data_IF_678952358431
#
_entry.id   IF_678952358431
#
_cell.length_a   1.000
_cell.length_b   1.000
_cell.length_c   1.000
_cell.angle_alpha   90.00
_cell.angle_beta   90.00
_cell.angle_gamma   90.00
#
_symmetry.space_group_name_H-M   'P 1'
#
loop_
_entity.id
_entity.type
_entity.pdbx_description
1 polymer ?
#
# COMPACT_ATOMS: atom_id res chain seq x y z
N UNK A 1 -30.80 -3.37 31.37
CA UNK A 1 -29.98 -4.33 31.32
C UNK A 1 -28.54 -3.91 32.71
N UNK A 2 -28.34 -4.24 33.25
CA UNK A 2 -26.81 -3.90 34.16
C UNK A 2 -25.63 -3.78 33.11
N UNK A 3 -24.64 -2.97 33.26
CA UNK A 3 -23.34 -3.38 32.88
C UNK A 3 -22.40 -3.88 33.97
N UNK A 4 -22.54 -5.37 32.79
CA UNK A 4 -21.32 -6.36 33.86
C UNK A 4 -19.76 -5.45 34.20
N UNK A 5 -19.63 -6.03 35.72
CA UNK A 5 -18.45 -5.26 35.85
C UNK A 5 -17.04 -5.53 35.19
N UNK A 6 -16.36 -4.76 35.26
CA UNK A 6 -14.67 -4.77 34.29
C UNK A 6 -14.28 -6.15 34.72
N UNK A 7 -14.17 -6.73 33.41
CA UNK A 7 -13.62 -8.18 33.57
C UNK A 7 -11.69 -8.25 33.73
N UNK A 8 -11.62 -8.68 35.24
CA UNK A 8 -10.13 -8.71 35.21
C UNK A 8 -9.60 -9.98 34.22
N UNK A 9 -9.27 -9.83 32.98
CA UNK A 9 -9.03 -10.77 32.40
C UNK A 9 -7.68 -11.53 32.58
N UNK A 10 -7.73 -12.03 33.64
CA UNK A 10 -6.73 -12.77 33.83
C UNK A 10 -5.76 -13.85 33.12
N UNK A 11 -5.11 -13.40 32.21
CA UNK A 11 -4.65 -14.37 30.91
C UNK A 11 -3.74 -14.80 31.40
N UNK A 12 -3.35 -16.33 31.17
CA UNK A 12 -2.59 -17.41 31.77
C UNK A 12 -1.26 -17.01 31.50
N UNK A 13 -0.52 -17.11 31.77
CA UNK A 13 1.50 -16.61 31.73
C UNK A 13 1.54 -17.54 30.25
N UNK A 14 1.20 -19.19 30.18
CA UNK A 14 1.26 -19.63 28.73
C UNK A 14 0.95 -19.19 27.66
N UNK A 15 -0.34 -18.41 27.89
CA UNK A 15 -1.28 -17.94 26.70
C UNK A 15 -0.24 -16.60 26.09
N UNK A 16 0.12 -16.16 27.19
CA UNK A 16 1.21 -14.83 26.93
C UNK A 16 2.34 -15.38 26.23
N UNK A 17 3.29 -15.82 26.79
CA UNK A 17 4.59 -16.66 26.03
C UNK A 17 3.66 -17.04 24.74
N UNK A 18 2.84 -17.95 24.38
CA UNK A 18 2.61 -18.31 22.99
C UNK A 18 2.20 -17.25 21.82
N UNK A 19 2.13 -16.76 22.33
CA UNK A 19 1.60 -14.38 21.79
C UNK A 19 2.56 -14.36 21.54
N UNK A 20 3.63 -13.97 22.27
CA UNK A 20 4.78 -13.33 21.86
C UNK A 20 6.31 -14.16 21.28
N UNK A 21 5.85 -15.85 21.17
CA UNK A 21 6.69 -16.01 20.57
C UNK A 21 6.16 -16.37 18.93
N UNK A 22 4.69 -16.43 18.37
CA UNK A 22 4.11 -15.70 17.55
C UNK A 22 4.52 -14.19 17.20
N UNK A 23 4.79 -13.08 17.88
CA UNK A 23 5.20 -12.34 17.33
C UNK A 23 6.68 -12.18 16.97
N UNK A 24 7.44 -12.60 17.71
CA UNK A 24 9.04 -13.03 17.49
C UNK A 24 9.13 -13.65 15.93
N UNK A 25 8.26 -14.68 15.95
CA UNK A 25 8.10 -15.73 14.36
C UNK A 25 7.55 -14.67 13.28
N UNK A 26 6.51 -14.20 13.46
CA UNK A 26 5.94 -12.90 12.65
C UNK A 26 6.85 -11.61 12.27
N UNK A 27 7.91 -11.21 13.33
CA UNK A 27 8.96 -10.03 12.98
C UNK A 27 10.43 -11.06 12.63
N UNK A 28 10.28 -11.57 12.56
CA UNK A 28 11.27 -12.28 12.18
C UNK A 28 10.93 -13.12 10.52
N UNK A 29 10.18 -13.17 10.15
CA UNK A 29 9.41 -13.18 8.69
C UNK A 29 9.27 -11.98 7.97
N UNK A 30 8.85 -11.00 9.14
CA UNK A 30 8.63 -9.48 8.00
C UNK A 30 10.12 -8.66 8.08
N UNK A 31 11.02 -8.86 8.90
CA UNK A 31 12.37 -9.02 8.93
C UNK A 31 12.88 -9.33 7.21
N UNK A 32 12.81 -10.62 7.06
CA UNK A 32 13.10 -11.61 5.60
C UNK A 32 12.99 -11.18 4.86
N UNK A 33 11.06 -10.63 4.56
CA UNK A 33 10.51 -10.19 3.71
C UNK A 33 11.36 -8.71 3.22
N UNK A 34 11.21 -7.72 4.36
CA UNK A 34 11.91 -7.28 3.66
C UNK A 34 13.45 -7.03 3.18
N UNK A 35 14.30 -7.93 3.72
CA UNK A 35 15.96 -8.44 2.93
C UNK A 35 15.55 -9.08 1.80
N UNK A 36 14.47 -9.96 1.71
CA UNK A 36 14.24 -10.46 0.29
C UNK A 36 14.16 -9.72 -0.57
N UNK A 37 13.24 -8.34 -0.69
CA UNK A 37 12.51 -7.71 -1.03
C UNK A 37 13.01 -6.21 -1.74
N UNK A 38 14.53 -6.34 -0.72
CA UNK A 38 15.65 -5.04 -1.24
C UNK A 38 16.69 -6.01 -1.94
N UNK A 39 16.95 -7.41 -1.83
CA UNK A 39 17.72 -8.16 -3.04
C UNK A 39 16.89 -8.13 -4.23
N UNK A 40 15.58 -8.68 -4.16
CA UNK A 40 14.67 -8.34 -5.56
C UNK A 40 15.00 -6.92 -6.47
N UNK A 41 14.87 -6.20 -5.64
CA UNK A 41 14.65 -3.74 -5.99
C UNK A 41 16.06 -4.62 -7.23
N UNK A 42 17.18 -5.16 -5.78
CA UNK A 42 18.58 -4.60 -6.64
C UNK A 42 18.65 -5.48 -7.87
N UNK A 43 18.20 -6.45 -8.09
CA UNK A 43 18.65 -7.51 -8.87
C UNK A 43 17.57 -7.30 -10.00
N UNK A 44 16.17 -6.57 -9.84
CA UNK A 44 15.98 -5.80 -10.96
C UNK A 44 16.06 -4.67 -11.74
N UNK A 45 17.18 -3.33 -10.37
CA UNK A 45 17.80 -2.74 -10.90
C UNK A 45 19.26 -2.84 -12.14
N UNK A 46 20.13 -3.68 -11.34
CA UNK A 46 21.24 -4.46 -12.22
C UNK A 46 20.42 -4.87 -13.41
N UNK A 47 20.05 -5.88 -13.62
CA UNK A 47 18.91 -6.07 -15.20
C UNK A 47 18.70 -5.06 -15.99
N UNK A 48 17.91 -4.38 -15.46
CA UNK A 48 17.71 -3.09 -16.33
C UNK A 48 18.81 -2.40 -16.92
N UNK A 49 19.45 -2.04 -15.81
CA UNK A 49 21.39 -1.51 -16.38
C UNK A 49 21.80 -2.66 -17.79
N UNK A 50 21.51 -3.94 -17.06
CA UNK A 50 22.28 -4.85 -18.21
C UNK A 50 21.63 -4.60 -19.57
N UNK A 51 20.24 -5.13 -19.27
CA UNK A 51 19.41 -4.81 -20.82
C UNK A 51 19.93 -3.28 -21.76
N UNK A 52 19.86 -2.78 -20.85
CA UNK A 52 20.40 -1.43 -21.41
C UNK A 52 21.60 -0.96 -22.04
N UNK A 53 22.99 -1.70 -21.16
CA UNK A 53 23.69 -1.20 -21.97
C UNK A 53 23.76 -2.55 -23.05
N UNK A 54 23.13 -3.63 -23.01
CA UNK A 54 22.92 -4.74 -24.02
C UNK A 54 22.40 -4.03 -25.83
N UNK A 55 21.34 -3.50 -25.23
CA UNK A 55 20.29 -2.44 -26.05
C UNK A 55 21.15 -1.38 -26.84
N UNK A 56 21.92 -0.60 -25.96
CA UNK A 56 23.07 0.15 -26.63
C UNK A 56 24.13 -0.41 -27.35
N UNK A 57 24.94 -1.54 -27.08
CA UNK A 57 26.09 -1.98 -27.76
C UNK A 57 25.45 -2.55 -29.00
N UNK A 58 24.02 -3.14 -29.13
CA UNK A 58 23.20 -3.43 -30.31
C UNK A 58 22.86 -2.45 -31.18
N UNK A 59 22.86 -1.48 -30.69
CA UNK A 59 22.37 -0.45 -31.48
C UNK A 59 23.46 0.07 -32.03
N UNK A 60 24.92 0.31 -31.15
CA UNK A 60 25.89 0.68 -32.25
C UNK A 60 26.41 -0.08 -32.38
N UNK A 61 26.43 -1.36 -32.65
CA UNK A 61 26.88 -2.62 -33.71
C UNK A 61 26.60 -1.93 -34.74
N UNK A 62 24.97 -2.04 -34.72
CA UNK A 62 24.07 -1.63 -36.24
C UNK A 62 24.91 -0.64 -36.75
N UNK A 63 25.11 0.72 -35.89
CA UNK A 63 25.19 1.94 -36.25
C UNK A 63 26.84 2.16 -36.58
N UNK A 64 27.76 0.82 -36.48
CA UNK A 64 29.58 0.85 -37.46
C UNK A 64 29.27 0.59 -38.73
N UNK A 65 28.23 -0.23 -39.23
CA UNK A 65 28.16 -0.43 -40.48
C UNK A 65 28.03 0.85 -41.81
N UNK A 66 27.53 1.85 -41.14
CA UNK A 66 27.52 3.90 -41.45
C UNK A 66 28.95 4.04 -40.94
N UNK A 67 29.30 4.12 -40.40
CA UNK A 67 30.69 4.31 -39.73
C UNK A 67 31.59 3.58 -40.78
N UNK A 68 31.70 2.76 -41.28
CA UNK A 68 32.55 2.13 -42.26
C UNK A 68 32.28 2.36 -43.55
N UNK A 69 31.10 2.58 -43.61
CA UNK A 69 31.07 3.05 -45.34
C UNK A 69 31.26 4.52 -45.04
N UNK A 70 31.57 5.73 -44.17
CA UNK A 70 31.91 6.96 -44.54
C UNK A 70 33.66 6.99 -44.10
N UNK A 71 33.96 6.34 -43.79
CA UNK A 71 35.47 5.92 -43.71
C UNK A 71 35.85 5.43 -44.93
N UNK A 72 35.26 4.45 -45.30
CA UNK A 72 35.57 4.19 -47.17
C UNK A 72 34.89 5.38 -48.09
N UNK A 73 34.00 5.74 -48.01
CA UNK A 73 33.60 7.08 -48.61
C UNK A 73 35.31 8.44 -48.24
N UNK A 74 35.54 8.92 -47.21
CA UNK A 74 36.44 9.32 -46.97
C UNK A 74 37.59 8.89 -47.64
N UNK A 75 38.11 7.81 -47.59
CA UNK A 75 39.02 7.25 -48.09
C UNK A 75 39.17 6.85 -49.94
N UNK A 76 38.34 6.61 -50.23
CA UNK A 76 37.90 6.65 -51.79
C UNK A 76 37.91 8.16 -52.69
N UNK A 77 37.91 9.32 -51.79
CA UNK A 77 38.25 10.57 -52.25
C UNK A 77 39.68 10.74 -52.29
N UNK A 78 40.34 10.17 -53.43
CA UNK A 78 41.88 10.74 -53.79
C UNK A 78 41.56 11.39 -55.10
N UNK A 79 41.49 12.76 -55.69
CA UNK A 79 40.99 13.35 -56.39
C UNK A 79 42.40 13.82 -57.28
N UNK A 80 43.16 13.00 -57.66
CA UNK A 80 44.16 13.17 -58.63
C UNK A 80 43.92 13.82 -60.08
N UNK A 81 43.45 15.27 -60.08
CA UNK A 81 42.81 15.59 -61.06
C UNK A 81 43.20 16.50 -62.23
N UNK A 82 44.32 17.48 -61.67
CA UNK A 82 45.07 18.52 -62.01
C UNK A 82 44.69 19.88 -62.12
N UNK A 83 43.36 19.67 -61.40
CA UNK A 83 42.59 20.94 -61.32
C UNK A 83 42.35 21.95 -59.55
N UNK A 84 43.14 22.40 -59.25
CA UNK A 84 43.21 23.11 -58.26
C UNK A 84 41.82 23.26 -57.42
N UNK A 85 40.93 23.55 -58.21
CA UNK A 85 39.13 23.91 -57.62
C UNK A 85 38.49 22.44 -56.75
N UNK A 86 38.85 21.29 -58.08
CA UNK A 86 38.47 19.94 -57.76
C UNK A 86 39.15 19.26 -56.40
N UNK A 87 40.73 19.85 -56.49
CA UNK A 87 41.13 19.24 -55.20
C UNK A 87 40.55 19.97 -53.86
N UNK A 88 40.56 21.29 -53.91
CA UNK A 88 40.35 21.87 -53.05
C UNK A 88 38.56 21.41 -52.24
N UNK A 89 37.73 20.81 -53.48
CA UNK A 89 36.35 20.36 -52.92
C UNK A 89 36.74 19.13 -52.39
N UNK A 90 37.46 18.38 -52.99
CA UNK A 90 37.48 17.29 -52.63
C UNK A 90 38.04 17.22 -51.02
N UNK A 91 38.35 17.86 -50.87
CA UNK A 91 39.30 18.67 -49.60
C UNK A 91 38.60 18.74 -48.30
N UNK A 92 37.50 19.93 -48.76
CA UNK A 92 36.47 20.08 -48.24
C UNK A 92 35.55 18.97 -47.85
N UNK A 93 35.67 18.00 -48.62
CA UNK A 93 34.47 17.31 -48.83
C UNK A 93 34.72 15.88 -47.57
N UNK A 94 36.14 15.46 -48.00
CA UNK A 94 37.18 14.72 -47.25
C UNK A 94 36.95 15.57 -46.11
N UNK A 95 37.23 16.84 -45.20
CA UNK A 95 37.03 16.85 -44.13
C UNK A 95 36.26 17.00 -43.25
N UNK A 96 34.72 16.90 -44.16
CA UNK A 96 33.30 16.74 -43.29
C UNK A 96 32.73 15.82 -43.27
N UNK A 97 33.34 14.54 -44.13
CA UNK A 97 33.47 13.09 -44.00
C UNK A 97 34.09 12.66 -42.56
N UNK A 98 35.46 13.37 -42.50
CA UNK A 98 36.32 13.01 -41.39
C UNK A 98 35.77 13.51 -40.17
N UNK A 99 34.77 14.78 -39.92
CA UNK A 99 34.56 15.31 -38.90
C UNK A 99 32.62 14.82 -38.51
N UNK A 100 32.31 14.48 -39.48
CA UNK A 100 31.08 13.66 -39.36
C UNK A 100 31.12 11.92 -38.38
N UNK A 101 32.73 11.32 -39.36
CA UNK A 101 33.22 10.40 -38.66
C UNK A 101 33.00 10.27 -37.13
N UNK A 102 33.85 11.17 -36.95
CA UNK A 102 34.62 11.27 -35.60
C UNK A 102 33.15 11.91 -34.73
N UNK A 103 32.37 12.63 -35.18
CA UNK A 103 31.07 13.28 -34.16
C UNK A 103 30.21 11.41 -34.20
N UNK A 104 29.94 11.16 -35.38
CA UNK A 104 29.17 10.03 -34.67
C UNK A 104 30.34 8.30 -34.14
N UNK A 105 31.43 8.33 -33.92
CA UNK A 105 31.92 7.63 -32.89
C UNK A 105 31.41 8.22 -31.48
N UNK A 106 32.25 9.60 -31.66
CA UNK A 106 31.92 9.98 -30.04
C UNK A 106 30.46 10.76 -29.77
N UNK A 107 29.12 10.47 -30.55
CA UNK A 107 28.28 10.22 -30.12
C UNK A 107 27.59 8.71 -29.74
N UNK A 108 28.47 7.82 -30.20
CA UNK A 108 28.47 6.27 -29.81
C UNK A 108 28.90 5.87 -28.87
N UNK A 109 29.75 6.88 -28.18
CA UNK A 109 30.57 6.91 -27.06
C UNK A 109 31.85 5.59 -27.13
N UNK A 110 32.08 5.15 -28.52
CA UNK A 110 33.17 4.04 -28.87
C UNK A 110 34.11 4.19 -28.91
N UNK A 111 35.30 3.56 -28.29
CA UNK A 111 36.43 3.75 -28.70
C UNK A 111 36.79 2.69 -30.13
N UNK A 112 37.56 3.57 -30.85
CA UNK A 112 38.21 2.18 -32.29
C UNK A 112 39.51 1.76 -31.27
N UNK A 113 39.58 -0.02 -31.91
CA UNK A 113 40.60 -0.70 -32.01
C UNK A 113 40.93 -0.69 -33.64
N UNK A 114 42.37 0.52 -33.81
CA UNK A 114 42.97 0.13 -35.21
C UNK A 114 44.46 0.27 -34.98
N UNK A 115 44.93 -1.28 -34.68
CA UNK A 115 46.07 -1.85 -34.36
C UNK A 115 47.47 -1.64 -35.82
N UNK A 116 48.31 -0.89 -35.41
CA UNK A 116 49.49 -0.48 -36.59
C UNK A 116 49.73 -1.77 -37.50
N UNK A 117 50.56 -1.47 -38.73
CA UNK A 117 51.53 -3.05 -39.22
C UNK A 117 52.56 -3.10 -38.21
N UNK A 118 53.19 -4.13 -38.05
CA UNK A 118 54.47 -4.59 -36.82
C UNK A 118 53.76 -4.84 -35.68
N UNK A 119 52.50 -4.59 -35.22
CA UNK A 119 51.45 -4.83 -34.03
C UNK A 119 51.54 -6.36 -33.69
N UNK A 120 51.84 -7.05 -32.34
CA UNK A 120 51.28 -8.61 -32.43
C UNK A 120 50.36 -8.44 -32.59
N UNK A 121 49.75 -10.02 -33.08
CA UNK A 121 48.04 -10.01 -32.86
C UNK A 121 47.92 -10.40 -31.63
N UNK A 122 46.72 -10.24 -30.89
CA UNK A 122 45.72 -10.49 -29.90
C UNK A 122 44.15 -11.00 -30.31
N UNK A 123 44.07 -12.16 -29.57
CA UNK A 123 43.06 -12.80 -29.69
C UNK A 123 41.72 -12.34 -29.36
N UNK A 124 42.10 -11.84 -28.32
CA UNK A 124 40.65 -10.94 -27.63
C UNK A 124 40.33 -9.60 -27.99
N UNK A 125 41.04 -9.25 -29.20
CA UNK A 125 40.60 -7.64 -29.85
C UNK A 125 40.72 -8.07 -31.36
N UNK A 126 41.34 -8.86 -32.06
CA UNK A 126 41.80 -9.00 -33.60
C UNK A 126 41.38 -9.98 -33.90
N UNK A 127 40.39 -10.54 -35.27
CA UNK A 127 40.04 -11.25 -36.05
C UNK A 127 41.39 -11.41 -37.49
N UNK A 128 41.91 -12.32 -37.24
CA UNK A 128 42.63 -12.85 -38.64
C UNK A 128 41.58 -13.35 -39.73
N UNK A 129 41.75 -12.44 -40.69
CA UNK A 129 41.11 -12.76 -42.04
C UNK A 129 42.01 -13.39 -43.05
N UNK A 130 42.85 -12.82 -42.94
CA UNK A 130 43.75 -13.41 -44.03
C UNK A 130 45.02 -13.78 -43.19
N UNK A 131 46.18 -14.97 -43.75
CA UNK A 131 47.40 -14.85 -43.38
C UNK A 131 48.68 -14.98 -44.98
N UNK A 132 49.59 -13.94 -44.90
CA UNK A 132 49.89 -13.86 -46.39
C UNK A 132 51.27 -14.29 -45.85
N UNK A 133 52.10 -15.02 -46.42
CA UNK A 133 53.66 -15.37 -46.27
C UNK A 133 54.47 -13.91 -46.44
N UNK A 134 55.38 -13.55 -45.29
CA UNK A 134 56.05 -12.59 -45.34
C UNK A 134 57.63 -12.60 -44.30
N UNK A 135 58.53 -13.01 -45.27
CA UNK A 135 59.99 -13.36 -44.61
C UNK A 135 60.94 -12.38 -43.60
N UNK A 136 59.84 -10.80 -43.52
CA UNK A 136 60.22 -9.92 -42.60
C UNK A 136 60.10 -9.87 -41.50
N UNK A 137 58.72 -10.31 -40.92
CA UNK A 137 57.46 -10.06 -40.20
C UNK A 137 57.74 -11.63 -39.17
N UNK A 138 57.71 -11.46 -38.09
CA UNK A 138 57.40 -12.25 -37.39
C UNK A 138 56.22 -13.38 -37.30
N UNK A 139 56.19 -14.50 -36.93
CA UNK A 139 54.43 -15.03 -37.21
C UNK A 139 53.51 -14.33 -36.38
N UNK A 140 52.16 -14.63 -36.47
CA UNK A 140 50.96 -13.23 -35.44
C UNK A 140 51.77 -12.44 -36.01
N UNK A 141 52.28 -11.66 -36.70
CA UNK A 141 52.06 -10.02 -36.54
C UNK A 141 51.38 -9.48 -37.31
N UNK A 142 50.59 -8.27 -37.38
CA UNK A 142 49.90 -7.40 -37.97
C UNK A 142 50.61 -7.08 -39.38
N UNK A 143 50.08 -7.57 -40.13
CA UNK A 143 50.27 -6.61 -41.89
C UNK A 143 49.77 -5.41 -42.00
N UNK A 144 48.33 -5.53 -42.03
CA UNK A 144 47.55 -4.44 -42.52
C UNK A 144 46.32 -4.72 -41.85
N UNK A 145 45.27 -3.73 -41.23
CA UNK A 145 44.09 -3.85 -40.58
C UNK A 145 43.14 -3.52 -42.43
N UNK A 146 42.35 -4.52 -42.46
CA UNK A 146 41.16 -4.76 -43.37
C UNK A 146 39.97 -3.66 -42.91
N UNK A 147 39.90 -3.49 -41.80
CA UNK A 147 38.45 -2.81 -41.05
C UNK A 147 38.56 -2.54 -39.49
N UNK A 148 38.16 -1.56 -38.71
CA UNK A 148 38.88 -0.99 -37.30
C UNK A 148 37.66 -2.19 -36.62
N UNK A 149 38.24 -2.53 -35.32
CA UNK A 149 37.54 -2.96 -33.99
C UNK A 149 37.06 -1.74 -33.46
N UNK A 150 35.98 -2.17 -32.43
CA UNK A 150 35.27 -1.03 -31.53
C UNK A 150 34.83 -1.72 -30.25
N UNK A 151 35.33 -0.83 -29.48
CA UNK A 151 34.81 -1.02 -27.84
C UNK A 151 33.78 0.07 -26.76
N UNK A 152 33.17 -0.27 -26.04
CA UNK A 152 32.18 0.42 -25.49
C UNK A 152 32.13 0.31 -24.19
N UNK A 153 32.73 1.24 -22.79
CA UNK A 153 32.85 0.80 -21.43
C UNK A 153 33.78 0.01 -21.37
N UNK A 154 34.81 -1.02 -22.32
CA UNK A 154 35.61 -1.37 -22.49
C UNK A 154 34.88 -2.93 -22.38
N UNK A 155 33.84 -2.70 -23.01
CA UNK A 155 32.79 -4.32 -23.91
C UNK A 155 33.53 -4.03 -25.12
N UNK A 156 33.83 -5.43 -25.85
CA UNK A 156 33.88 -5.46 -27.19
C UNK A 156 32.67 -5.91 -28.02
N UNK A 157 32.15 -4.96 -28.64
CA UNK A 157 31.20 -4.80 -29.69
C UNK A 157 31.91 -5.17 -30.91
N UNK A 158 32.90 -5.48 -31.53
CA UNK A 158 33.23 -5.75 -32.78
C UNK A 158 35.12 -5.76 -32.45
N UNK A 159 35.76 -7.12 -32.29
CA UNK A 159 37.27 -7.02 -33.19
C UNK A 159 37.59 -6.20 -34.42
N UNK A 160 39.01 -6.13 -34.39
CA UNK A 160 39.71 -5.60 -35.87
C UNK A 160 39.73 -6.90 -36.56
N UNK A 161 39.62 -6.73 -38.03
CA UNK A 161 39.76 -7.51 -38.87
C UNK A 161 41.32 -6.80 -39.43
N UNK A 162 42.09 -7.90 -39.67
CA UNK A 162 43.33 -8.23 -39.52
C UNK A 162 43.74 -8.64 -40.57
N UNK A 163 44.95 -8.46 -41.12
CA UNK A 163 45.91 -9.60 -42.21
C UNK A 163 47.23 -10.12 -41.36
N UNK A 164 47.23 -11.44 -41.11
CA UNK A 164 48.71 -11.58 -39.97
C UNK A 164 49.63 -11.96 -40.95
N UNK A 165 51.09 -11.86 -40.65
CA UNK A 165 52.34 -12.58 -41.25
C UNK A 165 51.76 -14.25 -41.12
N UNK A 166 52.70 -15.01 -41.82
CA UNK A 166 53.04 -16.19 -41.62
C UNK A 166 54.65 -16.59 -42.33
N UNK A 167 55.72 -16.53 -41.07
CA UNK A 167 57.27 -16.21 -42.10
C UNK A 167 58.30 -16.77 -40.85
N UNK A 168 59.26 -17.31 -41.33
CA UNK A 168 60.36 -17.69 -40.13
C UNK A 168 61.40 -19.04 -40.41
N UNK A 169 61.74 -18.76 -41.60
CA UNK A 169 63.18 -19.32 -42.04
C UNK A 169 63.43 -20.69 -42.92
N UNK A 170 64.04 -20.91 -43.97
CA UNK A 170 65.12 -21.58 -44.21
C UNK A 170 65.40 -21.20 -46.18
N UNK A 171 66.53 -21.70 -45.87
CA UNK A 171 67.63 -21.47 -47.55
C UNK A 171 67.55 -22.07 -48.55
N UNK A 172 67.77 -22.10 -49.67
CA UNK A 172 68.91 -22.63 -50.43
C UNK A 172 69.38 -21.76 -51.84
N UNK A 173 70.35 -22.05 -52.39
CA UNK A 173 71.42 -21.18 -53.43
C UNK A 173 71.91 -21.77 -54.40
N UNK A 174 72.42 -21.29 -55.61
CA UNK A 174 73.26 -21.88 -56.46
C UNK A 174 73.09 -20.96 -58.01
N UNK A 175 74.39 -20.99 -58.45
CA UNK A 175 74.90 -20.04 -59.57
C UNK A 175 75.06 -21.21 -60.98
N UNK A 176 75.48 -20.81 -62.28
CA UNK A 176 76.05 -19.52 -62.85
C UNK A 176 75.70 -19.04 -64.46
N UNK A 177 76.18 -18.33 -65.50
CA UNK A 177 76.91 -17.18 -65.48
C UNK A 177 76.97 -16.96 -66.70
N UNK A 178 78.41 -16.51 -67.44
CA UNK A 178 78.47 -15.72 -68.25
C UNK A 178 79.86 -16.40 -69.61
N UNK A 179 79.95 -16.01 -70.80
CA UNK A 179 79.76 -14.73 -71.86
C UNK A 179 80.22 -14.91 -73.10
N UNK A 180 80.12 -14.05 -74.30
CA UNK A 180 80.22 -13.94 -75.09
C UNK A 180 81.58 -13.93 -75.68
N UNK A 181 82.48 -14.29 -76.88
CA UNK A 181 82.20 -13.33 -78.50
C UNK A 181 82.86 -14.11 -79.59
N UNK A 182 82.67 -13.70 -80.68
CA UNK A 182 83.07 -13.58 -82.15
C UNK A 182 84.94 -13.87 -81.94
N UNK A 183 85.42 -14.54 -83.07
CA UNK A 183 84.93 -13.69 -84.53
C UNK A 183 85.45 -14.19 -85.88
N UNK A 184 84.92 -13.87 -86.60
CA UNK A 184 85.76 -14.73 -88.13
C UNK A 184 87.05 -14.47 -88.27
N UNK A 185 87.26 -15.55 -89.25
CA UNK A 185 88.01 -15.32 -90.97
C UNK A 185 88.55 -16.06 -91.11
N UNK A 186 87.94 -16.94 -92.02
CA UNK A 186 89.18 -17.50 -93.54
C UNK A 186 87.95 -18.12 -94.75
N UNK A 187 87.99 -17.22 -95.73
CA UNK A 187 87.97 -17.94 -96.94
C UNK A 187 86.45 -18.26 -97.61
N UNK A 188 85.83 -16.92 -98.22
CA UNK A 188 84.83 -17.29 -99.16
C UNK A 188 85.27 -17.75 -100.46
N UNK A 189 84.85 -18.87 -100.79
CA UNK A 189 84.68 -19.60 -102.09
C UNK A 189 83.41 -20.93 -101.84
N UNK A 190 82.60 -21.04 -100.58
CA UNK A 190 81.88 -21.69 -100.87
C UNK A 190 80.52 -21.36 -99.83
N UNK A 191 79.82 -19.91 -99.97
CA UNK A 191 79.23 -19.23 -99.71
C UNK A 191 77.91 -19.29 -99.77
N UNK A 192 77.45 -19.46 -101.39
CA UNK A 192 76.23 -19.28 -101.27
C UNK A 192 75.32 -20.01 -101.41
N UNK A 193 76.12 -21.58 -101.69
CA UNK A 193 75.16 -23.00 -100.89
C UNK A 193 75.00 -22.98 -99.41
N UNK A 194 76.30 -22.65 -98.91
CA UNK A 194 76.05 -23.10 -96.99
C UNK A 194 75.05 -21.77 -96.95
N UNK A 195 75.23 -20.75 -97.11
CA UNK A 195 74.16 -19.65 -96.87
C UNK A 195 73.02 -19.91 -96.73
N UNK A 196 72.57 -20.28 -98.16
CA UNK A 196 71.40 -20.76 -98.54
C UNK A 196 70.67 -22.23 -97.70
N UNK A 197 71.85 -23.17 -97.59
CA UNK A 197 71.14 -24.47 -96.93
C UNK A 197 71.03 -24.03 -95.26
N UNK A 198 72.27 -22.98 -94.87
CA UNK A 198 71.97 -22.40 -92.89
C UNK A 198 70.28 -21.42 -93.12
N UNK A 199 69.77 -21.11 -93.99
CA UNK A 199 68.67 -20.08 -93.93
C UNK A 199 67.44 -21.22 -94.50
N UNK A 200 67.54 -22.46 -95.21
CA UNK A 200 66.33 -23.12 -95.26
C UNK A 200 66.52 -24.19 -93.84
N UNK A 201 68.07 -24.36 -92.76
CA UNK A 201 67.36 -25.15 -91.67
C UNK A 201 67.15 -24.21 -90.75
N UNK A 202 67.25 -23.01 -90.85
CA UNK A 202 66.75 -21.60 -90.01
C UNK A 202 65.23 -21.67 -90.47
N UNK A 203 64.75 -22.02 -91.63
CA UNK A 203 63.25 -21.75 -91.76
C UNK A 203 62.55 -23.31 -91.53
N UNK A 204 63.28 -24.45 -91.93
CA UNK A 204 62.84 -25.39 -91.32
C UNK A 204 62.73 -25.68 -90.04
N UNK A 205 63.87 -25.31 -89.13
CA UNK A 205 63.53 -25.25 -87.77
C UNK A 205 62.32 -24.66 -86.77
N UNK A 206 62.07 -23.30 -87.67
CA UNK A 206 61.50 -22.32 -87.37
C UNK A 206 59.52 -22.81 -87.92
N UNK A 207 59.82 -23.66 -88.57
CA UNK A 207 58.46 -24.24 -89.06
C UNK A 207 58.08 -25.44 -87.92
N UNK A 208 59.17 -26.05 -87.58
CA UNK A 208 59.22 -27.07 -86.60
C UNK A 208 58.93 -26.29 -85.33
N UNK A 209 59.39 -25.45 -84.90
CA UNK A 209 58.88 -24.20 -83.71
C UNK A 209 57.60 -23.99 -84.28
N UNK A 210 56.86 -23.33 -85.04
CA UNK A 210 55.62 -23.28 -85.60
C UNK A 210 55.08 -23.78 -85.49
N UNK A 211 55.07 -25.43 -85.43
CA UNK A 211 54.10 -26.57 -85.65
C UNK A 211 54.01 -27.05 -83.90
N UNK A 212 55.17 -27.12 -83.40
CA UNK A 212 55.21 -27.34 -81.85
C UNK A 212 54.13 -26.19 -81.22
N UNK A 213 54.33 -24.97 -81.28
CA UNK A 213 53.61 -23.75 -81.23
C UNK A 213 51.98 -23.96 -81.32
N UNK A 214 51.81 -24.75 -82.71
CA UNK A 214 49.91 -24.67 -83.32
C UNK A 214 49.86 -26.10 -82.49
N UNK A 215 50.54 -27.07 -81.66
CA UNK A 215 50.34 -28.15 -81.20
C UNK A 215 50.20 -27.73 -79.53
N UNK A 216 50.89 -26.76 -79.25
CA UNK A 216 50.52 -25.66 -77.53
C UNK A 216 48.84 -25.22 -77.61
N UNK A 217 49.11 -24.43 -78.79
CA UNK A 217 47.51 -23.73 -79.23
C UNK A 217 46.80 -24.78 -78.95
N UNK A 218 46.63 -25.68 -80.15
CA UNK A 218 45.63 -26.76 -79.87
C UNK A 218 45.48 -27.29 -78.24
N UNK A 219 46.34 -27.50 -77.55
CA UNK A 219 46.27 -28.21 -76.40
C UNK A 219 44.94 -26.95 -75.17
N UNK A 220 45.78 -25.41 -75.30
CA UNK A 220 45.48 -24.50 -74.53
C UNK A 220 43.75 -24.49 -75.38
N UNK A 221 43.41 -24.45 -76.46
CA UNK A 221 42.40 -24.39 -76.88
C UNK A 221 40.99 -25.31 -76.35
N UNK A 222 41.42 -26.75 -76.16
CA UNK A 222 41.02 -27.94 -75.39
C UNK A 222 40.79 -27.51 -74.17
N UNK A 223 42.38 -27.10 -73.43
CA UNK A 223 41.80 -26.81 -71.84
C UNK A 223 40.78 -25.88 -71.83
N UNK A 224 40.32 -24.73 -72.45
CA UNK A 224 39.82 -23.47 -72.38
C UNK A 224 38.45 -24.21 -72.37
N UNK A 225 38.34 -24.85 -73.80
CA UNK A 225 36.80 -25.66 -74.05
C UNK A 225 36.56 -26.37 -72.85
N UNK A 226 37.34 -27.03 -72.01
CA UNK A 226 37.31 -28.09 -71.10
C UNK A 226 36.58 -26.86 -69.58
N UNK A 227 37.19 -26.10 -69.51
CA UNK A 227 36.95 -24.75 -68.50
C UNK A 227 35.86 -24.33 -68.70
N UNK A 228 35.51 -23.94 -69.60
CA UNK A 228 33.82 -23.38 -70.40
C UNK A 228 32.91 -24.28 -70.05
N UNK A 229 33.06 -25.77 -70.67
CA UNK A 229 32.09 -26.28 -70.37
C UNK A 229 31.93 -27.04 -68.81
N UNK A 230 33.16 -27.11 -67.59
CA UNK A 230 33.00 -27.10 -66.03
C UNK A 230 32.24 -25.89 -65.78
N UNK A 231 32.37 -24.60 -66.35
CA UNK A 231 31.46 -23.17 -66.31
C UNK A 231 30.22 -23.17 -66.43
N UNK A 232 30.04 -24.17 -67.69
CA UNK A 232 28.40 -23.57 -67.89
C UNK A 232 27.91 -24.96 -67.21
N UNK A 233 28.09 -26.11 -66.56
CA UNK A 233 27.83 -27.61 -65.55
C UNK A 233 27.58 -26.47 -64.13
N UNK A 234 28.73 -25.39 -63.37
CA UNK A 234 28.39 -24.41 -62.67
C UNK A 234 27.45 -23.77 -62.57
N UNK A 235 27.14 -23.30 -63.16
CA UNK A 235 26.25 -22.04 -63.73
C UNK A 235 24.57 -23.25 -63.45
N UNK A 236 24.45 -24.14 -64.24
CA UNK A 236 23.49 -24.80 -63.76
C UNK A 236 23.17 -25.21 -62.49
N UNK A 237 24.11 -26.01 -61.98
CA UNK A 237 24.57 -26.18 -60.46
C UNK A 237 24.09 -24.62 -59.55
N UNK A 238 24.34 -23.80 -59.94
CA UNK A 238 23.87 -22.65 -59.24
C UNK A 238 22.46 -21.84 -59.73
N UNK A 239 21.76 -22.43 -60.54
CA UNK A 239 20.55 -22.01 -60.91
C UNK A 239 19.41 -23.22 -60.27
N UNK A 240 19.77 -23.89 -60.25
CA UNK A 240 19.23 -25.57 -59.60
C UNK A 240 18.98 -24.74 -57.79
N UNK A 241 20.12 -24.66 -57.50
CA UNK A 241 20.14 -23.99 -56.40
C UNK A 241 19.33 -22.63 -55.61
N UNK A 242 19.83 -21.91 -56.68
CA UNK A 242 18.57 -20.51 -56.44
C UNK A 242 16.99 -20.99 -56.51
N UNK A 243 16.94 -22.00 -57.39
CA UNK A 243 15.45 -22.23 -57.35
C UNK A 243 15.04 -23.28 -55.86
N UNK A 244 15.96 -24.07 -55.23
CA UNK A 244 15.84 -24.60 -53.90
C UNK A 244 15.63 -23.23 -52.67
N UNK A 245 16.62 -22.39 -52.87
CA UNK A 245 16.26 -21.30 -52.24
C UNK A 245 14.99 -20.29 -52.12
N UNK A 246 14.59 -20.27 -53.64
CA UNK A 246 13.84 -19.31 -53.81
C UNK A 246 12.39 -20.65 -53.31
N UNK A 247 12.11 -21.46 -52.95
CA UNK A 247 11.26 -22.56 -52.64
C UNK A 247 11.10 -22.49 -51.40
N UNK A 248 12.40 -22.64 -50.79
CA UNK A 248 12.63 -22.37 -49.42
C UNK A 248 11.95 -21.28 -48.91
N UNK A 249 12.38 -19.87 -49.18
CA UNK A 249 12.37 -18.52 -49.00
C UNK A 249 10.65 -18.81 -48.99
N UNK A 250 9.88 -18.70 -49.81
CA UNK A 250 8.04 -18.90 -49.80
C UNK A 250 7.87 -19.17 -48.93
N UNK A 251 8.59 -20.80 -48.57
CA UNK A 251 7.60 -21.75 -47.46
C UNK A 251 8.02 -21.06 -46.23
N UNK A 252 9.04 -20.06 -45.97
CA UNK A 252 9.45 -19.50 -44.91
C UNK A 252 8.28 -18.23 -45.03
N UNK A 253 8.31 -17.25 -45.62
CA UNK A 253 7.55 -16.17 -45.97
C UNK A 253 5.88 -16.75 -45.64
N UNK A 254 5.57 -17.86 -46.06
CA UNK A 254 4.28 -18.50 -45.75
C UNK A 254 3.71 -18.17 -44.10
N UNK A 255 4.99 -19.08 -43.29
CA UNK A 255 5.05 -19.54 -41.90
C UNK A 255 4.83 -18.26 -41.61
N UNK A 256 5.93 -17.34 -41.94
CA UNK A 256 5.46 -15.95 -41.08
C UNK A 256 4.15 -15.03 -41.13
N UNK A 257 3.99 -15.41 -42.59
CA UNK A 257 2.26 -14.99 -42.54
C UNK A 257 1.24 -15.56 -41.92
N UNK A 258 1.40 -16.88 -41.54
CA UNK A 258 0.57 -17.63 -40.52
C UNK A 258 0.85 -17.37 -39.34
N UNK A 259 2.12 -16.62 -38.63
CA UNK A 259 2.30 -16.49 -37.04
C UNK A 259 2.13 -14.93 -37.00
N UNK A 260 1.99 -14.23 -38.37
CA UNK A 260 1.81 -12.90 -38.25
C UNK A 260 0.08 -12.91 -38.14
N UNK A 261 -0.70 -13.59 -38.95
CA UNK A 261 -2.22 -13.78 -39.24
C UNK A 261 -3.00 -14.25 -37.08
N UNK A 262 -2.08 -15.28 -36.41
CA UNK A 262 -2.15 -16.09 -35.13
C UNK A 262 -1.48 -14.75 -34.01
N UNK A 263 -0.48 -13.65 -34.42
CA UNK A 263 -0.23 -12.73 -33.61
C UNK A 263 -1.45 -11.30 -33.59
N UNK A 264 -1.95 -11.46 -34.70
CA UNK A 264 -2.90 -10.70 -34.76
C UNK A 264 -4.10 -11.13 -33.95
N UNK A 265 -5.05 -12.29 -33.80
CA UNK A 265 -5.85 -12.94 -33.29
C UNK A 265 -5.18 -12.94 -31.62
N UNK A 266 -4.24 -13.03 -31.39
CA UNK A 266 -3.85 -13.36 -30.04
C UNK A 266 -3.73 -11.82 -29.24
N UNK A 267 -3.29 -10.81 -30.49
CA UNK A 267 -3.58 -9.43 -30.06
C UNK A 267 -4.91 -9.23 -29.84
N UNK A 268 -6.01 -9.68 -30.39
CA UNK A 268 -6.90 -8.82 -30.09
C UNK A 268 -8.09 -9.70 -29.05
N UNK A 269 -7.55 -11.11 -29.15
CA UNK A 269 -7.83 -11.42 -27.80
C UNK A 269 -7.47 -10.81 -26.22
N UNK A 270 -5.88 -10.19 -26.69
CA UNK A 270 -5.69 -9.19 -25.34
C UNK A 270 -6.41 -8.45 -25.30
N UNK A 271 -6.85 -7.34 -26.32
CA UNK A 271 -7.43 -6.13 -25.96
C UNK A 271 -8.64 -6.55 -25.08
N UNK A 272 -9.63 -7.32 -25.71
CA UNK A 272 -10.95 -7.91 -24.79
C UNK A 272 -10.49 -8.20 -23.60
N UNK A 273 -9.78 -8.71 -23.40
CA UNK A 273 -9.40 -9.61 -21.77
C UNK A 273 -9.23 -7.82 -21.55
N UNK A 274 -8.45 -6.82 -21.70
CA UNK A 274 -8.17 -5.65 -21.24
C UNK A 274 -9.38 -4.99 -21.51
N UNK A 275 -10.16 -4.48 -22.08
CA UNK A 275 -11.44 -4.48 -21.69
C UNK A 275 -12.57 -4.56 -20.71
N UNK A 276 -12.50 -6.33 -20.41
CA UNK A 276 -13.30 -6.86 -19.59
C UNK A 276 -12.48 -6.74 -18.06
N UNK A 277 -11.33 -6.42 -17.88
CA UNK A 277 -10.54 -5.78 -16.96
C UNK A 277 -11.22 -4.52 -16.50
N UNK A 278 -10.98 -3.88 -17.49
CA UNK A 278 -11.43 -2.12 -17.17
C UNK A 278 -12.92 -2.06 -16.63
N UNK A 279 -13.49 -2.88 -16.86
CA UNK A 279 -15.27 -3.00 -16.35
C UNK A 279 -14.94 -3.93 -15.45
N UNK A 280 -14.18 -4.74 -14.53
CA UNK A 280 -14.46 -5.32 -13.47
C UNK A 280 -13.38 -4.14 -13.18
N UNK A 281 -12.33 -3.56 -12.72
CA UNK A 281 -11.90 -2.51 -12.19
C UNK A 281 -13.03 -1.49 -11.38
N UNK A 282 -13.55 -0.82 -12.56
CA UNK A 282 -15.05 0.36 -12.47
C UNK A 282 -15.77 -0.61 -11.56
N UNK A 283 -16.19 -1.71 -12.02
CA UNK A 283 -17.36 -2.26 -10.79
C UNK A 283 -16.63 -2.20 -9.48
N UNK A 284 -15.69 -2.64 -9.17
CA UNK A 284 -14.90 -2.98 -8.20
C UNK A 284 -14.65 -0.85 -7.18
N UNK A 285 -14.05 -0.52 -7.80
CA UNK A 285 -14.11 0.98 -7.26
C UNK A 285 -15.61 1.40 -6.38
N UNK A 286 -16.54 1.10 -7.86
CA UNK A 286 -18.02 1.49 -6.98
C UNK A 286 -18.43 0.53 -6.05
N UNK A 287 -18.10 -0.63 -5.58
CA UNK A 287 -18.17 -1.47 -4.53
C UNK A 287 -17.64 -0.40 -3.61
N UNK A 288 -16.67 -0.22 -3.46
CA UNK A 288 -15.83 0.03 -2.63
C UNK A 288 -15.94 1.37 -2.29
N UNK A 289 -16.27 2.42 -2.79
CA UNK A 289 -17.39 3.81 -2.31
C UNK A 289 -18.20 3.49 -1.89
N UNK A 290 -19.48 2.04 -2.43
CA UNK A 290 -20.96 1.64 -1.46
C UNK A 290 -20.48 1.65 -0.18
N UNK A 291 -19.20 0.72 -0.18
CA UNK A 291 -18.91 0.28 1.25
C UNK A 291 -18.31 1.24 2.11
N UNK A 292 -17.87 2.24 1.75
CA UNK A 292 -17.02 3.68 2.29
C UNK A 292 -18.48 4.39 2.62
N UNK A 293 -19.23 4.54 2.01
CA UNK A 293 -20.43 5.24 2.40
C UNK A 293 -21.38 4.70 3.78
N UNK A 294 -21.41 2.95 3.86
CA UNK A 294 -21.74 2.23 4.58
C UNK A 294 -21.25 2.05 5.78
N UNK A 295 -20.06 2.15 5.84
CA UNK A 295 -19.25 2.43 6.89
C UNK A 295 -19.58 3.90 7.56
N UNK A 296 -19.17 4.93 6.75
CA UNK A 296 -19.89 6.38 7.37
C UNK A 296 -21.48 6.13 8.14
N UNK A 297 -22.09 5.65 7.51
CA UNK A 297 -23.11 5.66 8.05
C UNK A 297 -23.62 4.96 9.46
N UNK A 298 -22.99 3.80 9.46
CA UNK A 298 -22.56 2.71 10.43
C UNK A 298 -21.60 3.57 11.55
N UNK A 299 -21.02 4.77 11.46
CA UNK A 299 -20.66 5.56 12.67
C UNK A 299 -21.24 6.64 13.11
N UNK A 300 -22.31 6.80 12.06
CA UNK A 300 -22.78 8.23 12.27
C UNK A 300 -24.28 7.05 13.31
N UNK A 301 -24.68 6.43 12.95
CA UNK A 301 -25.68 5.35 13.44
C UNK A 301 -25.47 5.01 15.07
N UNK A 302 -23.60 4.36 15.14
CA UNK A 302 -23.08 4.17 16.64
C UNK A 302 -23.33 5.50 17.28
N UNK A 303 -22.91 6.67 17.18
CA UNK A 303 -22.64 8.22 17.70
C UNK A 303 -24.61 8.51 17.76
N UNK A 304 -25.09 8.11 17.29
CA UNK A 304 -26.43 8.57 17.45
C UNK A 304 -27.27 7.45 18.71
N UNK A 305 -26.29 6.47 18.64
CA UNK A 305 -27.67 5.42 19.68
C UNK A 305 -26.20 5.92 20.70
N UNK A 306 -25.28 6.43 20.87
CA UNK A 306 -24.58 6.62 22.00
C UNK A 306 -25.39 8.13 22.51
N UNK A 307 -25.78 9.13 21.70
CA UNK A 307 -26.16 10.19 22.23
C UNK A 307 -27.76 10.03 22.83
N UNK A 308 -28.45 8.65 22.10
CA UNK A 308 -29.62 8.64 22.63
C UNK A 308 -29.41 7.70 24.34
N UNK A 309 -28.69 6.93 24.39
CA UNK A 309 -27.67 6.12 25.86
C UNK A 309 -27.95 7.05 26.86
N UNK A 310 -26.99 8.58 26.45
CA UNK A 310 -26.85 10.04 27.17
C UNK A 310 -28.06 10.69 27.92
N UNK A 311 -28.90 10.54 26.73
CA UNK A 311 -30.20 11.14 27.34
C UNK A 311 -30.98 9.96 27.78
N UNK A 312 -31.20 8.51 27.87
CA UNK A 312 -32.01 8.02 28.48
C UNK A 312 -31.20 7.57 29.94
N UNK A 313 -29.42 7.35 30.21
CA UNK A 313 -29.13 7.77 31.85
C UNK A 313 -29.66 9.33 32.08
N UNK A 314 -30.09 10.18 31.58
CA UNK A 314 -30.30 11.91 32.08
C UNK A 314 -31.58 11.57 32.85
N UNK A 315 -32.77 11.05 31.89
CA UNK A 315 -33.77 10.75 32.04
C UNK A 315 -34.55 9.86 33.23
N UNK A 316 -33.55 8.37 33.55
CA UNK A 316 -33.55 7.96 34.54
C UNK A 316 -33.03 8.45 35.60
N UNK A 317 -31.91 9.10 35.89
CA UNK A 317 -31.19 10.49 37.07
C UNK A 317 -32.86 11.08 37.36
N UNK A 318 -33.27 12.16 36.61
CA UNK A 318 -34.55 12.84 37.07
C UNK A 318 -35.57 11.64 37.34
N UNK A 319 -35.90 10.42 36.90
CA UNK A 319 -37.11 9.64 37.39
C UNK A 319 -36.37 9.67 38.94
N UNK A 320 -35.22 9.11 39.01
CA UNK A 320 -35.03 8.45 40.91
C UNK A 320 -35.07 9.73 41.51
N UNK A 321 -34.50 10.69 40.91
CA UNK A 321 -34.51 12.03 41.87
C UNK A 321 -36.28 12.48 42.00
N UNK A 322 -37.31 12.33 41.56
CA UNK A 322 -38.63 12.53 41.24
C UNK A 322 -39.21 11.44 42.57
N UNK A 323 -38.50 9.70 42.25
CA UNK A 323 -38.78 8.92 43.16
C UNK A 323 -38.65 9.20 44.75
N UNK A 324 -37.13 9.68 44.94
CA UNK A 324 -36.77 10.20 46.20
C UNK A 324 -37.13 11.11 46.90
N UNK A 325 -38.08 12.22 46.03
CA UNK A 325 -38.73 13.21 46.61
C UNK A 325 -40.28 13.08 47.20
N UNK A 326 -41.16 11.94 46.25
CA UNK A 326 -42.01 11.31 46.45
C UNK A 326 -42.14 10.87 47.64
N UNK A 327 -41.18 10.13 48.01
CA UNK A 327 -41.23 9.01 49.27
C UNK A 327 -40.62 9.76 50.35
N UNK A 328 -40.08 11.16 49.97
CA UNK A 328 -39.48 12.30 51.14
C UNK A 328 -40.61 12.66 51.30
N UNK A 329 -42.01 12.91 50.75
CA UNK A 329 -43.35 13.85 50.90
C UNK A 329 -43.75 12.52 51.20
N UNK A 330 -44.08 11.26 51.08
CA UNK A 330 -44.74 10.34 52.07
C UNK A 330 -44.66 10.18 53.21
N UNK A 331 -43.12 9.89 53.51
CA UNK A 331 -43.11 9.91 55.16
C UNK A 331 -42.93 11.07 55.70
N UNK A 332 -43.05 12.42 55.34
CA UNK A 332 -43.88 13.79 55.81
C UNK A 332 -45.31 13.39 55.92
N UNK A 333 -45.94 13.35 54.97
CA UNK A 333 -47.71 12.75 55.20
C UNK A 333 -47.92 11.80 55.82
N UNK A 334 -47.17 10.71 56.08
CA UNK A 334 -47.27 9.35 57.43
C UNK A 334 -46.82 9.71 58.53
N UNK A 335 -46.07 11.20 59.06
CA UNK A 335 -45.57 11.64 59.95
C UNK A 335 -46.38 12.56 60.58
N UNK A 336 -47.07 13.30 59.95
CA UNK A 336 -48.19 14.24 60.27
C UNK A 336 -49.57 13.32 59.83
N UNK A 337 -50.19 12.40 59.63
CA UNK A 337 -50.99 11.64 60.03
C UNK A 337 -51.22 10.93 61.06
N UNK A 338 -49.86 10.36 61.89
CA UNK A 338 -49.33 9.86 63.04
C UNK A 338 -49.49 10.94 63.91
N UNK A 339 -49.06 11.95 63.74
CA UNK A 339 -49.37 13.37 64.37
C UNK A 339 -50.68 13.70 64.58
N UNK A 340 -51.42 13.37 63.72
CA UNK A 340 -52.98 13.58 63.85
C UNK A 340 -53.81 12.66 64.52
N UNK A 341 -53.71 11.35 64.88
CA UNK A 341 -53.69 10.42 65.73
C UNK A 341 -53.34 10.87 67.10
N UNK A 342 -52.34 11.18 67.28
CA UNK A 342 -51.73 11.13 68.16
C UNK A 342 -52.23 12.51 69.14
N UNK A 343 -52.77 14.09 68.42
CA UNK A 343 -53.89 14.69 69.00
C UNK A 343 -55.12 14.65 69.02
N UNK A 344 -55.54 13.52 68.45
CA UNK A 344 -56.74 13.49 68.48
C UNK A 344 -56.98 12.27 69.92
N UNK A 345 -55.98 11.88 70.00
CA UNK A 345 -55.52 10.62 71.32
C UNK A 345 -55.56 11.52 72.54
N UNK A 346 -54.99 12.44 72.46
CA UNK A 346 -54.34 13.61 73.47
C UNK A 346 -55.73 14.22 73.81
N UNK A 347 -56.68 14.68 72.75
CA UNK A 347 -57.87 15.37 73.18
C UNK A 347 -58.41 14.69 73.64
N UNK A 348 -59.18 13.58 73.58
CA UNK A 348 -59.94 12.30 73.67
C UNK A 348 -59.57 11.73 75.55
N UNK A 349 -58.05 12.13 75.30
CA UNK A 349 -57.31 11.93 77.21
C UNK A 349 -57.90 13.15 78.17
N UNK A 350 -57.52 14.43 77.33
CA UNK A 350 -57.87 15.65 78.43
C UNK A 350 -59.57 15.89 78.35
N UNK A 351 -60.08 15.61 77.09
CA UNK A 351 -61.70 15.90 76.94
C UNK A 351 -62.28 14.23 78.44
N UNK A 352 -61.52 13.30 79.05
CA UNK A 352 -61.48 12.27 79.35
C UNK A 352 -61.32 12.73 81.18
N UNK A 353 -60.49 13.04 81.04
CA UNK A 353 -59.45 13.89 82.59
C UNK A 353 -60.81 14.89 82.86
N UNK A 354 -61.26 15.90 82.20
CA UNK A 354 -62.24 16.65 82.39
C UNK A 354 -63.58 16.60 82.46
N UNK A 355 -63.79 15.40 81.92
CA UNK A 355 -65.22 14.83 82.62
C UNK A 355 -65.49 14.20 83.68
N UNK A 356 -64.25 13.25 84.34
CA UNK A 356 -63.52 12.97 85.88
C UNK A 356 -64.08 14.19 86.12
N UNK A 357 -62.92 15.20 86.44
CA UNK A 357 -63.12 16.57 87.09
C UNK A 357 -64.65 17.05 87.34
N UNK A 358 -65.21 16.96 86.29
CA UNK A 358 -66.57 17.65 86.26
C UNK A 358 -67.84 16.60 86.86
N UNK A 359 -67.30 14.83 86.75
CA UNK A 359 -67.81 14.20 88.04
C UNK A 359 -67.77 14.29 89.28
N UNK A 360 -66.36 14.39 89.52
CA UNK A 360 -66.17 14.59 90.94
C UNK A 360 -66.49 15.98 91.54
N UNK A 361 -66.43 17.58 90.77
CA UNK A 361 -67.18 18.13 91.57
C UNK A 361 -68.44 18.27 91.60
N UNK A 362 -69.36 17.63 90.50
CA UNK A 362 -70.59 17.32 90.78
C UNK A 362 -70.69 16.51 91.64
N UNK A 363 -70.24 15.66 91.92
CA UNK A 363 -70.15 14.63 93.21
C UNK A 363 -70.07 15.08 94.63
N UNK A 364 -68.84 16.18 94.93
CA UNK A 364 -68.53 17.11 95.84
C UNK A 364 -69.53 17.94 96.26
N UNK A 365 -70.26 18.72 95.18
CA UNK A 365 -71.82 19.56 95.22
C UNK A 365 -72.10 19.10 95.64
N UNK A 366 -72.95 17.87 95.32
CA UNK A 366 -73.90 16.90 95.81
C UNK A 366 -73.67 16.92 97.39
N UNK A 367 -72.69 16.19 97.94
CA UNK A 367 -72.44 15.75 99.16
C UNK A 367 -72.50 17.08 100.04
N UNK A 368 -72.27 18.15 99.80
CA UNK A 368 -72.16 19.43 100.36
C UNK A 368 -73.89 19.92 100.34
N UNK A 369 -74.61 19.91 99.16
CA UNK A 369 -76.20 20.48 99.33
C UNK A 369 -76.93 19.20 100.03
N UNK A 370 -76.67 17.52 100.00
CA UNK A 370 -77.14 16.37 101.25
C UNK A 370 -76.61 16.98 102.77
N UNK A 371 -75.35 17.13 102.92
CA UNK A 371 -75.11 17.86 104.32
C UNK A 371 -75.75 19.24 104.59
N UNK A 372 -75.92 19.93 104.10
CA UNK A 372 -76.95 21.14 104.09
C UNK A 372 -78.52 20.86 104.42
N UNK A 373 -78.43 19.72 103.74
CA UNK A 373 -80.11 19.23 103.49
C UNK A 373 -80.12 18.64 104.99
N UNK A 374 -79.33 17.46 105.97
CA UNK A 374 -79.17 16.87 106.85
C UNK A 374 -78.98 17.83 108.07
N UNK A 375 -78.19 19.06 108.04
CA UNK A 375 -78.43 20.21 109.18
C UNK A 375 -79.78 21.24 109.05
N UNK A 376 -80.18 21.24 108.00
CA UNK A 376 -81.79 21.48 107.32
C UNK A 376 -82.23 20.54 108.41
N UNK A 377 -82.77 19.54 108.19
CA UNK A 377 -83.09 18.01 109.16
C UNK A 377 -83.17 18.27 110.55
N UNK A 378 -81.80 18.49 110.89
CA UNK A 378 -81.89 18.75 112.36
C UNK A 378 -82.17 20.10 112.85
N UNK A 379 -82.40 21.28 112.12
CA UNK A 379 -82.88 21.85 112.56
C UNK A 379 -84.32 22.20 112.57
N UNK A 380 -84.96 21.22 111.92
CA UNK A 380 -86.32 21.14 111.95
C UNK A 380 -86.95 20.25 112.67
N UNK A 381 -85.73 19.20 113.63
CA UNK A 381 -86.32 18.51 114.60
C UNK A 381 -86.15 19.76 115.68
N UNK A 382 -85.00 20.31 116.19
CA UNK A 382 -84.68 21.24 116.85
C UNK A 382 -86.34 22.32 116.94
N UNK A 383 -86.23 22.70 115.94
CA UNK A 383 -88.04 23.68 115.51
C UNK A 383 -89.06 22.73 116.10
N UNK A 384 -88.98 21.70 115.69
CA UNK A 384 -90.27 21.07 116.72
C UNK A 384 -90.16 20.78 117.57
N UNK A 385 -89.42 20.14 118.18
CA UNK A 385 -88.59 20.55 119.89
C UNK A 385 -88.70 21.40 120.40
N UNK A 386 -88.52 22.53 120.08
CA UNK A 386 -89.61 23.95 120.79
C UNK A 386 -90.38 24.31 120.57
N UNK A 387 -91.08 23.95 119.20
CA UNK A 387 -92.64 24.00 119.19
C UNK A 387 -93.83 23.47 120.19
N UNK A 388 -93.16 22.02 120.45
CA UNK A 388 -93.49 21.04 121.53
C UNK A 388 -93.33 21.66 122.78
N UNK A 389 -91.85 22.41 123.34
CA UNK A 389 -92.17 23.48 124.78
C UNK A 389 -92.50 24.64 124.48
N UNK A 390 -93.00 25.15 123.29
CA UNK A 390 -93.93 26.18 123.53
C UNK A 390 -95.81 26.23 123.47
N UNK A 391 -95.51 24.67 122.90
CA UNK A 391 -96.95 24.16 123.86
C UNK A 391 -97.27 23.57 125.31
N UNK A 392 -96.13 23.26 125.49
CA UNK A 392 -95.93 22.84 127.05
C UNK A 392 -95.93 24.44 127.63
N UNK A 393 -95.25 25.38 127.64
CA UNK A 393 -95.09 26.40 128.09
C UNK A 393 -96.96 27.37 127.88
N UNK A 394 -97.64 26.99 127.01
CA UNK A 394 -98.49 27.58 126.49
C UNK A 394 -99.97 26.74 127.22
N UNK A 395 -99.63 25.16 128.14
CA UNK A 395 -100.23 24.94 128.98
C UNK A 395 -100.45 25.62 130.07
N UNK A 396 -98.64 25.82 130.58
CA UNK A 396 -98.79 26.28 131.81
C UNK A 396 -99.72 27.22 132.19
N UNK A 397 -99.04 28.54 130.97
CA UNK A 397 -99.80 30.03 131.45
C UNK A 397 -101.28 29.56 131.31
N UNK A 398 -101.94 28.69 130.88
CA UNK A 398 -103.55 28.11 130.81
C UNK A 398 -103.87 27.72 132.25
N UNK A 399 -102.72 27.59 132.54
CA UNK A 399 -103.44 26.41 134.10
C UNK A 399 -103.07 27.94 135.08
N UNK A 400 -101.86 28.75 134.89
CA UNK A 400 -101.89 29.95 136.10
C UNK A 400 -102.98 30.82 135.62
N UNK A 401 -103.34 31.54 134.46
CA UNK A 401 -104.95 32.14 133.96
C UNK A 401 -106.06 31.34 134.71
N UNK A 402 -106.40 29.89 134.76
CA UNK A 402 -107.24 29.34 135.84
C UNK A 402 -107.33 29.88 137.07
N UNK A 403 -106.11 29.67 137.69
CA UNK A 403 -105.51 29.44 139.07
C UNK A 403 -106.21 31.26 139.85
N UNK A 404 -105.99 31.59 138.83
CA UNK A 404 -106.11 33.63 138.93
C UNK A 404 -107.47 33.51 139.00
N UNK A 405 -108.23 32.78 137.84
CA UNK A 405 -109.66 33.04 137.56
C UNK A 405 -110.74 31.98 138.79
N UNK A 406 -109.76 31.51 139.95
CA UNK A 406 -110.75 30.91 141.26
C UNK A 406 -110.60 31.38 142.42
N UNK A 407 -109.80 32.32 142.45
CA UNK A 407 -109.67 33.31 144.16
C UNK A 407 -110.50 34.19 143.96
N UNK A 408 -110.92 34.77 143.17
CA UNK A 408 -111.70 35.84 143.32
C UNK A 408 -113.27 35.76 143.40
N UNK A 409 -113.84 34.58 143.98
CA UNK A 409 -115.11 34.87 144.31
C UNK A 409 -115.57 33.70 145.50
N UNK A 410 -114.18 34.16 146.68
CA UNK A 410 -115.63 34.12 148.13
C UNK A 410 -114.64 35.12 149.23
N UNK A 411 -115.14 35.86 150.03
CA UNK A 411 -115.28 36.89 151.09
C UNK A 411 -114.30 38.00 150.69
N UNK A 412 -115.06 38.74 149.85
CA UNK A 412 -116.02 40.12 150.65
C UNK A 412 -117.55 40.35 150.09
N UNK A 413 -118.03 39.82 150.63
CA UNK A 413 -119.38 40.94 150.92
C UNK A 413 -119.39 41.12 152.75
N UNK A 414 -119.11 42.30 153.07
CA UNK A 414 -119.46 43.61 153.30
C UNK A 414 -118.32 44.30 153.45
N UNK A 415 -117.80 45.44 153.00
CA UNK A 415 -117.90 46.67 152.82
C UNK A 415 -117.90 47.83 152.34
N UNK A 416 -119.01 48.46 151.69
CA UNK A 416 -120.11 49.50 152.59
C UNK A 416 -119.87 49.76 153.81
N UNK A 417 -118.95 50.62 154.28
CA UNK A 417 -118.95 52.27 153.30
C UNK A 417 -117.35 52.62 153.10
N UNK A 418 -117.05 52.79 152.22
CA UNK A 418 -117.46 54.46 151.77
C UNK A 418 -117.26 54.69 150.14
N UNK A 419 -117.67 54.56 148.79
CA UNK A 419 -118.33 56.12 148.45
C UNK A 419 -119.67 56.26 149.42
N UNK A 420 -119.00 57.37 150.68
CA UNK A 420 -118.53 58.38 150.46
C UNK A 420 -116.97 58.25 150.57
N UNK A 421 -116.00 58.90 149.73
CA UNK A 421 -116.12 59.09 148.71
C UNK A 421 -114.96 58.41 147.76
N UNK A 422 -114.60 59.35 146.12
CA UNK A 422 -113.61 59.73 145.83
C UNK A 422 -112.40 58.56 145.32
N UNK A 423 -112.84 57.86 144.23
CA UNK A 423 -111.66 57.62 142.73
C UNK A 423 -112.84 57.47 141.56
#
# INVERSE_FOLDING_TARGET
MPREADEIVVVPKKELDEKEDLIKSLEAKGQKMKSDFTRYKKRVEDREEEIRRKAYSELASRLLSVADTLDRAKNSYNADSGCEVVEKMAEGTRSNLEMTFNQLLNTLEVTAIAPSAGERFNDELHTAIETTPNNFLPDKTIVSLVRKGYMLDGELIRPAEVVIARGGGENEAGEAGSKQESMLSKFLRSVESRVFKRKFKELDERAEELEVGKQELRQNEEMLRRSVNELDVREEEFKTRVEEWTKRKEAVESKVHELEQRRAALNAELEKLTRQLSVIHEDLEERYAKKDKIVIECIALSRYNEELLEQREEVLREIEERERTTEALNAGLKGMEEKKVWCREEILRIEEELRESKESANAELIAMEERKMESIEELLKVREELEKAKELLNIELREEEKEEAKEEKSEVLPFIEEFEMAC
#
